data_IF_150977631830
#
_entry.id   IF_150977631830
#
_cell.length_a   1.000
_cell.length_b   1.000
_cell.length_c   1.000
_cell.angle_alpha   90.00
_cell.angle_beta   90.00
_cell.angle_gamma   90.00
#
_symmetry.space_group_name_H-M   'P 1'
#
loop_
_entity.id
_entity.type
_entity.pdbx_description
1 polymer ?
#
# COMPACT_ATOMS: atom_id res chain seq x y z
N UNK A 1 -12.99 -12.37 -12.66
CA UNK A 1 -12.70 -12.70 -11.61
C UNK A 1 -13.37 -11.72 -10.94
N UNK A 2 -14.15 -11.52 -9.63
CA UNK A 2 -15.38 -10.79 -8.99
C UNK A 2 -13.90 -10.41 -7.55
N UNK A 3 -13.35 -9.38 -7.55
CA UNK A 3 -12.82 -8.85 -6.25
C UNK A 3 -13.64 -8.44 -5.07
N UNK A 4 -13.40 -9.69 -3.86
CA UNK A 4 -14.12 -9.33 -2.88
C UNK A 4 -13.26 -8.15 -1.82
N UNK A 5 -13.91 -7.66 -1.36
CA UNK A 5 -13.55 -6.29 -0.40
C UNK A 5 -14.32 -6.68 1.06
N UNK A 6 -13.38 -6.49 2.26
CA UNK A 6 -13.19 -6.96 3.31
C UNK A 6 -13.39 -5.12 4.03
N UNK A 7 -14.22 -5.16 4.80
CA UNK A 7 -14.23 -3.95 5.45
C UNK A 7 -13.48 -4.18 6.88
N UNK A 8 -12.33 -2.90 6.94
CA UNK A 8 -11.49 -3.55 8.20
C UNK A 8 -11.98 -1.88 8.70
N UNK A 9 -12.90 -1.92 9.63
CA UNK A 9 -13.51 -0.18 10.16
C UNK A 9 -13.34 -0.34 12.20
N UNK A 10 -13.20 0.46 12.68
CA UNK A 10 -13.29 0.34 13.41
C UNK A 10 -12.25 0.05 14.38
N UNK A 11 -12.25 -0.47 15.76
CA UNK A 11 -11.41 -1.43 16.93
C UNK A 11 -11.31 -2.71 16.48
N UNK A 12 -9.87 -3.38 16.85
CA UNK A 12 -9.81 -4.76 16.48
C UNK A 12 -9.87 -5.10 17.98
N UNK A 13 -10.78 -6.33 18.14
CA UNK A 13 -11.55 -6.96 18.92
C UNK A 13 -11.72 -8.64 19.19
N UNK A 14 -11.50 -9.07 20.40
CA UNK A 14 -12.19 -10.36 20.39
C UNK A 14 -13.09 -10.79 19.44
N UNK A 15 -13.62 -11.73 19.16
CA UNK A 15 -15.02 -12.38 18.26
C UNK A 15 -16.07 -12.02 19.41
N UNK A 16 -15.53 -12.56 20.69
CA UNK A 16 -16.91 -12.60 22.12
C UNK A 16 -17.68 -11.61 22.25
N UNK A 17 -16.38 -10.07 22.08
CA UNK A 17 -17.01 -8.69 22.40
C UNK A 17 -17.84 -8.07 20.67
N UNK A 18 -18.20 -8.78 19.77
CA UNK A 18 -18.85 -8.28 18.35
C UNK A 18 -20.29 -7.87 18.94
N UNK A 19 -20.61 -8.62 19.54
CA UNK A 19 -22.31 -8.61 19.79
C UNK A 19 -22.77 -7.17 20.82
N UNK A 20 -21.31 -6.96 21.39
CA UNK A 20 -21.86 -5.73 22.49
C UNK A 20 -21.68 -4.39 21.66
N UNK A 21 -20.37 -4.85 20.47
CA UNK A 21 -20.18 -3.72 20.29
C UNK A 21 -21.01 -2.56 18.82
N UNK A 22 -21.34 -4.32 18.50
CA UNK A 22 -22.68 -3.87 17.27
C UNK A 22 -23.88 -3.61 17.86
N UNK A 23 -24.60 -4.06 19.31
CA UNK A 23 -25.26 -3.19 19.97
C UNK A 23 -25.49 -1.94 20.34
N UNK A 24 -23.79 -1.47 20.62
CA UNK A 24 -23.76 -0.03 21.04
C UNK A 24 -23.63 0.64 19.56
N UNK A 25 -23.96 0.19 18.44
CA UNK A 25 -23.47 0.62 17.07
C UNK A 25 -22.43 1.22 16.67
N UNK A 26 -21.16 0.44 17.26
CA UNK A 26 -19.51 0.62 16.96
C UNK A 26 -19.01 0.09 16.13
N UNK A 27 -18.62 0.26 15.27
CA UNK A 27 -17.55 -0.20 14.32
C UNK A 27 -16.12 -1.19 14.57
N UNK A 28 -16.17 -2.22 14.09
CA UNK A 28 -15.55 -3.52 14.96
C UNK A 28 -14.84 -4.59 14.03
N UNK A 29 -13.46 -4.76 14.13
CA UNK A 29 -13.02 -5.78 13.64
C UNK A 29 -12.47 -7.05 14.08
N UNK A 30 -13.01 -8.24 14.27
CA UNK A 30 -12.82 -9.04 14.95
C UNK A 30 -12.45 -10.71 14.21
N UNK A 31 -12.09 -11.48 14.73
CA UNK A 31 -11.61 -12.59 13.84
C UNK A 31 -12.31 -13.43 13.53
N UNK A 32 -13.79 -13.40 13.65
CA UNK A 32 -14.59 -14.67 13.23
C UNK A 32 -14.81 -13.59 12.07
N UNK A 33 -15.55 -12.51 11.90
CA UNK A 33 -15.89 -12.41 10.81
C UNK A 33 -14.95 -12.05 9.71
N UNK A 34 -13.60 -11.70 9.78
CA UNK A 34 -12.53 -11.73 9.29
C UNK A 34 -12.17 -13.20 8.38
N UNK A 35 -12.17 -13.91 9.12
CA UNK A 35 -12.29 -15.69 8.61
C UNK A 35 -13.57 -16.03 7.58
N UNK A 36 -14.06 -15.89 8.13
CA UNK A 36 -15.66 -15.92 7.88
C UNK A 36 -15.89 -15.53 6.02
N UNK A 37 -15.05 -14.11 5.99
CA UNK A 37 -15.06 -13.15 4.90
C UNK A 37 -14.20 -13.94 4.03
N UNK A 38 -12.81 -14.45 4.19
CA UNK A 38 -11.87 -14.90 3.85
C UNK A 38 -12.49 -16.66 3.32
N UNK A 39 -13.22 -17.25 3.98
CA UNK A 39 -13.82 -18.53 3.68
C UNK A 39 -14.46 -18.11 2.35
N UNK A 40 -15.70 -17.40 2.51
CA UNK A 40 -16.46 -17.16 1.46
C UNK A 40 -15.56 -16.20 0.24
N UNK A 41 -14.44 -15.88 0.63
CA UNK A 41 -13.61 -15.36 -0.71
C UNK A 41 -13.33 -16.26 -2.25
N UNK A 42 -12.74 -17.92 -0.85
CA UNK A 42 -12.80 -19.36 -1.54
C UNK A 42 -11.56 -18.82 -2.51
N UNK A 43 -10.52 -18.25 -2.13
CA UNK A 43 -9.32 -18.17 -2.87
C UNK A 43 -9.27 -17.19 -3.87
N UNK A 44 -10.04 -16.27 -4.14
CA UNK A 44 -10.51 -15.01 -4.96
C UNK A 44 -9.55 -13.95 -4.49
N UNK A 45 -8.76 -13.28 -5.08
CA UNK A 45 -8.22 -11.92 -4.79
C UNK A 45 -9.03 -11.19 -3.66
N UNK A 46 -8.51 -10.67 -2.76
CA UNK A 46 -8.95 -9.83 -1.59
C UNK A 46 -8.73 -8.42 -1.30
N UNK A 47 -9.83 -7.63 -1.31
CA UNK A 47 -8.85 -6.32 -0.56
C UNK A 47 -9.63 -5.73 0.45
N UNK A 48 -8.36 -5.10 1.43
CA UNK A 48 -9.14 -5.08 2.74
C UNK A 48 -9.20 -3.51 2.70
N UNK A 49 -10.36 -2.54 3.34
CA UNK A 49 -10.35 -1.06 2.94
C UNK A 49 -10.53 -1.35 4.91
N UNK A 50 -9.18 -0.59 5.34
CA UNK A 50 -8.84 -0.10 6.61
C UNK A 50 -8.81 1.16 7.18
N UNK A 51 -9.50 1.42 8.33
CA UNK A 51 -9.46 2.65 8.88
C UNK A 51 -9.90 2.16 10.45
N UNK A 52 -8.82 2.12 11.00
CA UNK A 52 -8.89 1.04 12.01
C UNK A 52 -7.76 1.89 13.08
N UNK A 53 -8.16 2.44 14.58
CA UNK A 53 -7.24 2.92 15.88
C UNK A 53 -5.98 1.23 16.01
N UNK A 54 -6.40 0.57 15.54
CA UNK A 54 -6.08 -1.03 16.20
C UNK A 54 -6.83 -1.45 17.41
N UNK A 55 -6.55 -2.20 18.24
CA UNK A 55 -7.01 -2.65 19.45
C UNK A 55 -6.26 -3.96 20.01
N UNK A 56 -6.86 -5.18 20.05
CA UNK A 56 -6.42 -6.21 21.38
C UNK A 56 -5.36 -7.05 19.90
N UNK A 57 -4.08 -7.28 21.18
CA UNK A 57 -3.21 -7.49 20.37
C UNK A 57 -3.50 -9.00 19.80
N UNK A 58 -3.99 -10.23 20.59
CA UNK A 58 -4.55 -11.39 20.58
C UNK A 58 -5.65 -11.26 19.00
N UNK A 59 -6.50 -10.45 19.14
CA UNK A 59 -7.50 -10.57 17.95
C UNK A 59 -6.92 -10.30 16.56
N UNK A 60 -5.77 -9.04 17.12
CA UNK A 60 -4.79 -8.89 15.79
C UNK A 60 -3.80 -9.73 15.02
N UNK A 61 -3.76 -10.49 16.06
CA UNK A 61 -2.19 -11.85 15.60
C UNK A 61 -3.31 -12.98 14.84
N UNK A 62 -4.48 -13.24 15.79
CA UNK A 62 -5.46 -14.24 14.90
C UNK A 62 -6.05 -13.75 13.48
N UNK A 63 -5.81 -12.53 13.13
CA UNK A 63 -6.46 -11.79 11.93
C UNK A 63 -5.07 -12.03 11.23
N UNK A 64 -3.86 -11.49 11.46
CA UNK A 64 -2.43 -11.85 11.17
C UNK A 64 -2.45 -12.89 10.20
N UNK A 65 -2.55 -13.75 11.47
CA UNK A 65 -2.21 -15.43 11.06
C UNK A 65 -3.13 -15.93 9.75
N UNK A 66 -4.43 -15.16 10.06
CA UNK A 66 -5.44 -15.57 9.01
C UNK A 66 -5.27 -15.29 7.55
N UNK A 67 -5.10 -14.19 7.50
CA UNK A 67 -4.22 -13.48 6.15
C UNK A 67 -3.25 -14.35 5.87
N UNK A 68 -2.18 -13.88 6.39
CA UNK A 68 -0.90 -14.50 5.66
C UNK A 68 -1.19 -16.61 5.45
N UNK A 69 -1.86 -17.41 6.00
CA UNK A 69 -2.64 -18.72 5.21
C UNK A 69 -3.49 -18.52 4.31
N UNK A 70 -4.25 -17.70 3.96
CA UNK A 70 -4.87 -17.15 2.69
C UNK A 70 -3.99 -17.20 1.12
N UNK A 71 -4.85 -18.01 0.45
CA UNK A 71 -4.42 -18.37 -0.75
C UNK A 71 -4.47 -17.61 -1.86
N UNK A 72 -5.49 -16.70 -2.05
CA UNK A 72 -5.19 -15.83 -3.03
C UNK A 72 -4.61 -14.71 -2.96
N UNK A 73 -4.74 -13.35 -3.56
CA UNK A 73 -3.91 -12.27 -3.27
C UNK A 73 -4.22 -11.42 -2.00
N UNK A 74 -3.70 -10.59 -1.36
CA UNK A 74 -4.46 -9.65 -0.05
C UNK A 74 -3.94 -8.21 -0.87
N UNK A 75 -4.42 -7.49 -1.17
CA UNK A 75 -4.34 -5.77 -0.84
C UNK A 75 -4.82 -5.01 0.17
N UNK A 76 -4.11 -4.66 1.03
CA UNK A 76 -4.83 -3.70 1.83
C UNK A 76 -4.96 -2.12 1.09
N UNK A 77 -5.96 -1.32 1.59
CA UNK A 77 -5.68 -0.23 1.43
C UNK A 77 -6.05 0.70 2.88
N UNK A 78 -5.19 1.58 2.72
CA UNK A 78 -5.48 2.49 3.92
C UNK A 78 -6.39 3.48 3.67
N UNK A 79 -7.22 3.59 4.03
CA UNK A 79 -8.28 4.96 3.72
C UNK A 79 -8.23 5.78 4.51
N UNK A 80 -8.37 6.00 5.90
CA UNK A 80 -8.65 6.52 6.93
C UNK A 80 -6.71 6.05 7.44
N UNK A 81 -7.03 5.43 8.47
CA UNK A 81 -5.67 5.06 9.25
C UNK A 81 -5.51 3.55 9.35
N UNK A 82 -4.02 3.28 9.93
CA UNK A 82 -4.14 1.92 10.13
C UNK A 82 -2.81 2.21 11.92
N UNK A 83 -3.29 2.00 12.87
CA UNK A 83 -2.69 2.12 13.68
C UNK A 83 -2.32 0.91 14.63
N UNK A 84 -1.33 0.76 15.71
CA UNK A 84 -1.51 -0.55 16.57
C UNK A 84 -1.55 -1.46 15.68
N UNK A 85 -2.64 -2.57 16.29
CA UNK A 85 -3.13 -3.69 15.67
C UNK A 85 -3.18 -3.68 14.36
N UNK A 86 -4.05 -2.54 13.84
CA UNK A 86 -4.09 -2.23 12.76
C UNK A 86 -3.00 -1.91 11.47
N UNK A 87 -1.64 -1.69 12.02
CA UNK A 87 -0.87 -1.35 11.37
C UNK A 87 0.04 -2.45 10.50
N UNK A 88 0.04 -3.88 11.58
CA UNK A 88 0.34 -4.73 10.93
C UNK A 88 -0.30 -6.24 10.31
N UNK A 89 -2.04 -5.95 10.99
CA UNK A 89 -2.54 -6.43 10.08
C UNK A 89 -2.66 -6.08 8.39
N UNK A 90 -2.25 -4.72 7.99
CA UNK A 90 -2.03 -3.92 6.99
C UNK A 90 -0.92 -4.66 6.22
N UNK A 91 0.17 -5.35 7.11
CA UNK A 91 1.19 -5.42 6.65
C UNK A 91 1.42 -7.40 6.85
N UNK A 92 0.47 -8.20 7.16
CA UNK A 92 -0.39 -9.07 6.56
C UNK A 92 -0.15 -9.37 5.40
N UNK A 93 -0.51 -8.58 4.50
CA UNK A 93 -0.82 -8.14 2.90
C UNK A 93 0.13 -8.46 2.48
N UNK A 94 -0.13 -8.72 0.59
CA UNK A 94 0.87 -8.74 -0.26
C UNK A 94 1.35 -7.62 -0.64
N UNK A 95 0.39 -6.53 -0.58
CA UNK A 95 0.32 -5.13 -1.54
C UNK A 95 0.07 -4.06 -0.07
N UNK A 96 0.29 -3.33 0.13
CA UNK A 96 -0.07 -2.02 0.78
C UNK A 96 -0.29 -0.89 0.37
N UNK A 97 -1.39 -0.09 0.27
CA UNK A 97 -1.73 0.84 -0.79
C UNK A 97 -2.52 1.93 0.45
N UNK A 98 -1.63 3.07 0.33
CA UNK A 98 -2.78 4.43 1.47
C UNK A 98 -3.09 5.60 0.65
N UNK A 99 -3.90 5.74 0.93
CA UNK A 99 -4.39 7.10 0.28
C UNK A 99 -3.96 7.97 0.81
N UNK A 100 -3.70 8.92 -0.26
CA UNK A 100 -2.95 10.48 0.34
C UNK A 100 -3.47 11.14 1.45
N UNK A 101 -3.98 11.17 1.75
CA UNK A 101 -4.68 11.86 3.44
C UNK A 101 -4.67 10.71 4.54
N UNK A 102 -4.62 9.29 4.46
CA UNK A 102 -4.29 8.46 5.40
C UNK A 102 -2.89 8.12 6.41
N UNK A 103 -3.06 8.14 7.43
CA UNK A 103 -1.86 7.78 8.63
C UNK A 103 -1.80 6.26 8.89
N UNK A 104 -0.57 5.67 9.05
CA UNK A 104 0.10 4.74 9.82
C UNK A 104 0.71 5.05 10.95
N UNK A 105 -0.25 4.31 12.24
CA UNK A 105 0.98 4.66 13.56
C UNK A 105 1.57 3.27 13.86
N UNK A 106 2.65 3.49 14.26
CA UNK A 106 3.29 1.98 15.28
C UNK A 106 3.97 2.74 16.67
N UNK A 107 3.29 1.79 17.57
CA UNK A 107 4.10 1.87 19.00
C UNK A 107 4.28 0.64 19.45
N UNK A 108 4.92 0.95 20.62
CA UNK A 108 5.26 -0.29 21.54
C UNK A 108 3.97 -0.86 22.34
N UNK A 109 3.74 -2.29 22.75
CA UNK A 109 3.01 -3.03 23.09
C UNK A 109 2.41 -2.43 24.49
N UNK A 110 0.86 -2.13 25.14
CA UNK A 110 0.98 -1.67 26.24
C UNK A 110 -0.30 -2.19 27.36
N UNK A 111 -0.41 -2.18 28.62
CA UNK A 111 -1.47 -2.83 28.93
C UNK A 111 -1.58 -2.00 30.73
N UNK A 112 -2.52 -2.45 31.08
CA UNK A 112 -3.16 -1.75 32.27
C UNK A 112 -2.66 -3.08 33.49
N UNK A 113 -1.90 -2.88 34.71
CA UNK A 113 -1.70 -3.88 35.36
C UNK A 113 -1.40 -3.54 36.61
N UNK A 114 -2.15 -4.46 37.44
CA UNK A 114 -2.27 -4.21 39.05
C UNK A 114 -1.96 -5.80 39.42
N UNK A 115 -1.17 -5.74 40.30
CA UNK A 115 -1.09 -6.68 41.43
C UNK A 115 0.36 -6.74 42.23
N UNK A 116 0.83 -7.71 42.67
CA UNK A 116 2.44 -7.79 43.20
C UNK A 116 3.35 -7.65 42.90
N UNK A 117 4.56 -7.43 42.79
CA UNK A 117 5.84 -7.58 42.41
C UNK A 117 6.28 -8.73 41.16
N UNK A 118 5.84 -9.61 41.48
CA UNK A 118 6.06 -11.22 40.40
C UNK A 118 4.71 -10.46 39.50
N UNK A 119 3.74 -10.41 40.18
CA UNK A 119 2.60 -9.93 38.68
C UNK A 119 3.23 -8.97 38.01
N UNK A 120 3.58 -7.99 38.47
CA UNK A 120 4.09 -6.90 37.28
C UNK A 120 5.37 -7.15 36.76
N UNK A 121 6.22 -7.96 37.36
CA UNK A 121 7.38 -8.72 36.58
C UNK A 121 6.91 -9.32 35.35
N UNK A 122 5.95 -10.26 35.54
CA UNK A 122 5.60 -10.81 34.81
C UNK A 122 4.95 -10.07 33.37
N UNK A 123 4.13 -9.46 33.47
CA UNK A 123 3.63 -8.47 32.58
C UNK A 123 4.84 -7.77 32.15
N UNK A 124 5.17 -6.85 32.83
CA UNK A 124 6.55 -6.26 32.10
C UNK A 124 7.50 -7.24 30.91
N UNK A 125 7.67 -8.71 31.48
CA UNK A 125 7.89 -9.70 30.64
C UNK A 125 7.45 -9.85 29.37
N UNK A 126 5.92 -10.10 29.47
CA UNK A 126 5.16 -10.13 28.39
C UNK A 126 4.70 -8.91 27.38
N UNK A 127 4.90 -8.13 27.62
CA UNK A 127 4.97 -6.53 26.80
C UNK A 127 6.38 -6.77 26.12
N UNK A 128 7.70 -6.75 26.99
CA UNK A 128 8.81 -7.06 25.82
C UNK A 128 9.17 -7.72 25.05
N UNK A 129 8.01 -9.19 25.32
CA UNK A 129 8.27 -10.28 24.28
C UNK A 129 7.36 -9.85 23.30
N UNK A 130 6.02 -9.23 23.56
CA UNK A 130 5.59 -8.78 22.18
C UNK A 130 5.92 -7.55 21.33
N UNK A 131 6.78 -6.58 22.28
CA UNK A 131 7.73 -5.41 21.09
C UNK A 131 8.57 -6.31 20.70
N UNK A 132 9.69 -7.27 20.98
CA UNK A 132 10.41 -7.96 20.15
C UNK A 132 9.71 -8.64 19.09
N UNK A 133 8.50 -9.61 19.27
CA UNK A 133 7.88 -9.97 17.81
C UNK A 133 6.98 -8.67 16.94
N UNK A 134 7.35 -7.62 17.30
CA UNK A 134 6.71 -6.35 16.80
C UNK A 134 7.56 -5.84 15.74
N UNK A 135 9.18 -5.86 16.38
CA UNK A 135 10.36 -5.56 15.78
C UNK A 135 10.50 -6.41 15.09
N UNK A 136 10.44 -7.97 14.90
CA UNK A 136 11.06 -9.13 13.75
C UNK A 136 9.78 -8.59 12.93
N UNK A 137 8.73 -8.63 12.99
CA UNK A 137 7.40 -8.21 12.15
C UNK A 137 7.98 -7.20 11.02
N UNK A 138 8.08 -5.85 11.91
CA UNK A 138 8.48 -4.75 11.13
C UNK A 138 9.46 -4.27 10.44
N UNK A 139 10.28 -5.11 10.66
CA UNK A 139 11.91 -5.43 10.04
C UNK A 139 12.01 -6.02 8.88
N UNK A 140 11.12 -7.34 9.14
CA UNK A 140 11.51 -8.10 7.86
C UNK A 140 10.36 -7.36 6.32
N UNK A 141 9.44 -6.39 7.29
CA UNK A 141 9.00 -6.08 6.12
C UNK A 141 8.85 -4.75 5.66
N UNK A 142 9.77 -4.08 6.37
CA UNK A 142 10.74 -2.57 5.67
C UNK A 142 11.49 -2.70 5.57
N UNK A 143 12.30 -4.12 5.45
CA UNK A 143 14.27 -3.87 5.94
C UNK A 143 14.70 -3.18 6.72
N UNK A 144 13.88 -2.24 7.15
CA UNK A 144 14.51 -1.24 8.18
C UNK A 144 15.68 -2.28 9.38
N UNK A 145 16.76 -2.05 10.28
CA UNK A 145 17.24 -2.03 11.09
C UNK A 145 16.53 -2.40 12.66
N UNK A 146 16.11 -3.50 13.56
CA UNK A 146 15.36 -4.04 14.18
C UNK A 146 15.79 -2.41 15.65
N UNK A 147 16.79 -1.66 15.57
CA UNK A 147 17.52 -0.82 16.18
C UNK A 147 16.56 0.62 16.23
N UNK A 148 16.55 0.92 14.83
CA UNK A 148 15.78 1.46 14.22
C UNK A 148 14.41 1.73 13.97
N UNK A 149 13.41 0.50 13.86
CA UNK A 149 12.23 0.08 14.11
C UNK A 149 11.61 0.28 15.81
N UNK A 150 12.83 -0.10 16.61
CA UNK A 150 12.34 -0.37 18.35
C UNK A 150 12.07 1.39 18.68
N UNK A 151 13.31 2.18 18.05
CA UNK A 151 13.24 3.32 18.29
C UNK A 151 11.70 4.33 18.16
N UNK A 152 11.74 3.73 16.43
CA UNK A 152 10.21 4.39 15.82
C UNK A 152 8.86 3.79 17.09
N UNK A 153 9.04 2.77 17.20
CA UNK A 153 7.93 2.20 18.42
C UNK A 153 7.96 2.78 19.53
N UNK A 154 8.97 3.20 19.98
CA UNK A 154 9.53 3.95 21.58
C UNK A 154 8.90 5.29 21.36
N UNK A 155 8.78 5.77 20.00
CA UNK A 155 8.39 7.33 19.60
C UNK A 155 6.72 7.27 19.54
N UNK A 156 6.10 6.10 19.26
CA UNK A 156 4.94 6.44 18.91
C UNK A 156 4.27 7.17 17.65
N UNK A 157 5.50 6.49 16.51
CA UNK A 157 5.57 6.90 15.55
C UNK A 157 4.74 7.22 14.22
N UNK A 158 3.62 8.21 13.93
CA UNK A 158 2.93 8.37 13.31
C UNK A 158 3.63 8.57 11.68
N UNK A 159 3.17 8.12 10.61
CA UNK A 159 3.58 8.54 9.70
C UNK A 159 2.73 8.64 8.45
N UNK A 160 2.72 9.50 7.39
CA UNK A 160 1.96 9.70 6.23
C UNK A 160 2.56 8.99 5.43
N UNK A 161 1.57 9.19 4.18
CA UNK A 161 1.34 8.04 2.92
C UNK A 161 2.59 8.14 2.55
N UNK A 162 3.31 9.18 2.19
CA UNK A 162 4.81 9.09 1.40
C UNK A 162 5.55 8.42 2.67
N UNK A 163 5.72 9.20 4.14
CA UNK A 163 6.75 8.48 4.86
C UNK A 163 6.22 6.63 5.20
N UNK A 164 5.37 6.84 5.18
CA UNK A 164 5.18 4.82 5.14
C UNK A 164 5.76 4.23 3.76
N UNK A 165 5.85 4.78 3.03
CA UNK A 165 6.32 4.50 1.56
C UNK A 165 7.82 4.05 1.40
N UNK A 166 8.29 5.53 1.61
CA UNK A 166 9.86 5.84 1.98
C UNK A 166 10.64 5.32 2.77
N UNK A 167 10.11 4.50 3.55
CA UNK A 167 10.00 3.62 5.15
C UNK A 167 9.68 2.28 4.67
N UNK A 168 9.20 1.78 3.82
CA UNK A 168 8.81 0.29 3.45
C UNK A 168 7.45 -0.30 4.48
N UNK A 169 7.02 0.54 4.74
CA UNK A 169 5.46 0.30 5.66
C UNK A 169 4.39 0.18 4.41
N UNK A 170 4.25 0.90 3.43
CA UNK A 170 3.44 0.59 2.62
C UNK A 170 4.23 0.70 0.74
N UNK A 171 3.45 0.36 0.26
CA UNK A 171 4.17 0.05 -1.06
C UNK A 171 3.70 1.10 -2.01
N UNK A 172 2.34 1.73 -2.51
CA UNK A 172 2.16 3.04 -2.75
C UNK A 172 1.32 4.02 -2.36
N UNK A 173 1.72 5.03 -2.76
CA UNK A 173 0.04 5.76 -2.44
C UNK A 173 -0.89 6.12 -3.50
N UNK A 174 -2.19 5.68 -3.11
CA UNK A 174 -3.47 5.82 -4.12
C UNK A 174 -3.40 7.06 -4.71
N UNK A 175 -4.37 6.86 -6.38
CA UNK A 175 -4.34 7.95 -6.99
C UNK A 175 -2.97 8.72 -7.56
N UNK A 176 -2.32 8.11 -7.36
CA UNK A 176 -0.72 9.46 -8.15
C UNK A 176 -0.73 8.41 -9.25
N UNK A 177 -1.35 9.12 -10.59
CA UNK A 177 -0.62 8.84 -11.58
C UNK A 177 0.19 9.37 -12.13
N UNK A 178 1.08 8.12 -12.13
CA UNK A 178 2.35 8.41 -12.85
C UNK A 178 2.47 8.79 -14.08
N UNK A 179 1.55 9.48 -14.43
CA UNK A 179 1.88 10.72 -15.39
C UNK A 179 3.72 11.54 -15.45
N UNK A 180 4.47 11.05 -15.31
CA UNK A 180 5.98 11.95 -15.41
C UNK A 180 5.56 12.99 -16.36
N UNK A 181 5.70 14.23 -16.12
CA UNK A 181 5.48 15.50 -16.67
C UNK A 181 6.10 14.85 -17.88
N UNK A 182 5.79 15.12 -19.03
CA UNK A 182 6.53 15.12 -20.33
C UNK A 182 7.64 16.00 -20.54
N UNK A 183 8.52 15.97 -20.83
CA UNK A 183 9.66 16.86 -20.65
C UNK A 183 9.80 17.70 -21.98
N UNK A 184 9.26 18.60 -21.99
CA UNK A 184 9.42 19.81 -22.40
C UNK A 184 10.70 20.39 -23.02
N UNK A 185 10.73 20.95 -24.16
CA UNK A 185 12.25 21.91 -24.30
C UNK A 185 11.72 23.15 -23.85
N UNK A 186 12.61 23.65 -24.00
CA UNK A 186 12.83 25.48 -23.58
C UNK A 186 11.97 25.90 -24.36
N UNK A 187 11.69 25.71 -25.36
CA UNK A 187 10.34 26.59 -26.31
C UNK A 187 9.36 25.80 -26.07
N UNK A 188 8.94 25.36 -25.63
CA UNK A 188 7.89 24.67 -25.02
C UNK A 188 7.08 23.51 -25.75
N UNK A 189 8.41 22.90 -27.00
CA UNK A 189 7.86 21.75 -27.87
C UNK A 189 8.13 20.26 -26.66
N UNK A 190 6.92 19.70 -27.16
CA UNK A 190 7.27 18.20 -26.34
C UNK A 190 8.06 17.26 -27.42
N UNK A 191 9.17 17.09 -26.33
CA UNK A 191 10.44 16.02 -26.51
C UNK A 191 9.48 14.82 -26.97
N UNK A 192 10.81 13.87 -27.41
CA UNK A 192 10.18 12.38 -28.43
C UNK A 192 9.56 12.07 -26.92
N UNK A 193 7.82 11.66 -27.36
CA UNK A 193 6.88 11.13 -26.54
C UNK A 193 7.82 9.93 -25.58
N UNK A 194 7.49 9.77 -24.38
CA UNK A 194 7.71 8.57 -23.69
C UNK A 194 7.59 6.85 -24.29
N UNK A 195 6.33 6.57 -24.78
CA UNK A 195 6.35 5.34 -25.78
C UNK A 195 7.38 5.54 -26.61
N UNK A 196 7.44 6.44 -27.72
CA UNK A 196 8.66 6.54 -28.32
C UNK A 196 9.36 6.02 -28.04
N UNK A 197 10.45 6.38 -27.19
CA UNK A 197 11.50 6.72 -26.50
C UNK A 197 11.28 4.89 -26.10
N UNK A 198 10.53 4.39 -25.25
CA UNK A 198 10.14 2.87 -24.65
C UNK A 198 10.07 1.77 -26.00
N UNK A 199 9.62 2.27 -27.41
CA UNK A 199 9.49 1.47 -28.16
C UNK A 199 10.95 1.46 -28.89
N UNK A 200 11.90 2.76 -29.40
CA UNK A 200 13.03 2.90 -29.85
C UNK A 200 13.66 1.55 -28.90
N UNK A 201 13.80 1.85 -27.63
CA UNK A 201 14.81 1.14 -26.83
C UNK A 201 14.42 -0.55 -26.64
N UNK A 202 13.24 -0.87 -26.83
CA UNK A 202 12.63 -2.27 -27.30
C UNK A 202 13.45 -2.55 -28.13
N UNK A 203 14.00 -1.92 -29.36
CA UNK A 203 13.87 -2.00 -30.94
C UNK A 203 15.70 -1.63 -30.80
N UNK A 204 16.05 -1.28 -30.35
CA UNK A 204 17.73 -1.25 -29.74
C UNK A 204 18.34 -2.48 -29.20
N UNK A 205 17.37 -3.28 -27.96
CA UNK A 205 17.76 -4.20 -27.48
C UNK A 205 17.30 -5.61 -28.07
N UNK A 206 16.76 -5.43 -29.15
CA UNK A 206 15.85 -6.70 -29.53
C UNK A 206 16.62 -6.31 -31.28
N UNK A 207 17.61 -7.38 -31.50
CA UNK A 207 18.01 -7.37 -32.84
C UNK A 207 17.54 -7.48 -34.12
N UNK A 208 17.81 -6.68 -35.21
CA UNK A 208 17.89 -6.51 -36.39
C UNK A 208 17.50 -4.92 -36.70
N UNK A 209 18.27 -4.78 -37.28
CA UNK A 209 18.77 -3.49 -38.02
C UNK A 209 17.52 -3.32 -39.20
N UNK A 210 17.10 -3.83 -40.06
CA UNK A 210 15.83 -3.81 -40.39
C UNK A 210 14.79 -2.97 -39.69
N UNK A 211 14.52 -3.52 -38.70
CA UNK A 211 13.25 -2.74 -38.29
C UNK A 211 13.67 -1.28 -37.78
N UNK A 212 15.40 -0.31 -37.43
CA UNK A 212 15.42 0.34 -37.59
C UNK A 212 14.92 1.58 -38.62
N UNK A 213 15.39 0.84 -39.81
CA UNK A 213 15.28 1.54 -41.23
C UNK A 213 13.42 1.57 -41.36
N UNK A 214 12.85 0.69 -40.95
CA UNK A 214 11.27 0.95 -41.19
C UNK A 214 10.83 2.17 -40.82
N UNK A 215 11.41 2.13 -38.93
CA UNK A 215 11.00 2.92 -38.14
C UNK A 215 11.04 4.51 -38.48
N UNK A 216 12.62 4.94 -38.82
CA UNK A 216 13.17 6.35 -39.24
C UNK A 216 12.43 6.52 -40.60
N UNK A 217 12.06 5.70 -41.65
CA UNK A 217 10.83 5.82 -42.93
C UNK A 217 9.41 6.63 -41.87
N UNK A 218 8.69 5.51 -41.32
CA UNK A 218 7.59 5.99 -41.24
C UNK A 218 7.48 7.54 -39.95
N UNK A 219 8.76 7.80 -39.04
CA UNK A 219 8.77 8.71 -38.45
C UNK A 219 8.88 9.91 -39.24
N UNK A 220 9.80 10.04 -40.50
CA UNK A 220 9.75 10.91 -41.74
C UNK A 220 8.32 11.44 -42.21
N UNK A 221 7.97 10.08 -42.84
CA UNK A 221 6.69 10.09 -43.00
C UNK A 221 5.74 11.00 -42.67
N UNK A 222 5.32 10.91 -41.00
CA UNK A 222 4.41 11.46 -40.28
C UNK A 222 4.91 12.59 -39.86
N UNK A 223 6.21 12.98 -40.06
CA UNK A 223 6.78 14.49 -39.31
C UNK A 223 6.58 15.41 -40.58
N UNK A 224 6.36 14.71 -42.16
CA UNK A 224 6.44 15.48 -43.19
C UNK A 224 4.66 15.52 -43.65
N UNK A 225 3.59 14.91 -43.18
CA UNK A 225 2.11 14.57 -42.63
C UNK A 225 2.10 16.21 -41.76
N UNK A 226 2.32 16.36 -41.00
CA UNK A 226 2.16 17.28 -39.69
C UNK A 226 2.89 18.74 -40.32
N UNK A 227 3.85 18.20 -41.26
CA UNK A 227 3.99 19.45 -41.77
C UNK A 227 3.31 20.26 -42.87
N UNK A 228 3.25 19.34 -43.95
CA UNK A 228 2.50 19.82 -44.73
C UNK A 228 0.35 20.23 -44.53
N UNK A 229 0.24 19.30 -43.04
CA UNK A 229 -0.88 19.84 -42.82
C UNK A 229 -0.83 21.38 -42.34
N UNK A 230 0.30 21.65 -41.42
CA UNK A 230 0.33 22.92 -40.16
C UNK A 230 0.39 24.02 -41.87
N UNK A 231 1.27 23.92 -42.78
CA UNK A 231 1.50 24.46 -43.85
C UNK A 231 0.34 25.32 -44.62
N UNK A 232 -0.95 23.88 -45.07
CA UNK A 232 -2.27 24.03 -45.62
C UNK A 232 -2.61 24.97 -44.83
N UNK A 233 -3.02 24.94 -43.33
CA UNK A 233 -3.81 25.41 -41.89
C UNK A 233 -3.36 27.04 -42.04
N UNK A 234 -1.92 27.30 -42.68
CA UNK A 234 -1.78 28.55 -42.35
C UNK A 234 -1.76 29.46 -44.13
N UNK A 235 -1.84 28.69 -44.89
CA UNK A 235 -2.06 29.49 -46.73
C UNK A 235 -3.96 29.40 -46.36
N UNK A 236 -4.79 28.65 -45.68
CA UNK A 236 -6.30 28.79 -45.72
C UNK A 236 -6.57 30.54 -44.68
N UNK A 237 -5.80 31.09 -44.41
CA UNK A 237 -6.16 32.48 -43.64
C UNK A 237 -6.18 33.29 -44.65
N UNK A 238 -5.56 33.26 -46.30
CA UNK A 238 -5.52 34.55 -46.89
C UNK A 238 -6.66 34.71 -48.21
N UNK A 239 -7.89 33.93 -47.95
CA UNK A 239 -8.58 34.25 -48.41
C UNK A 239 -10.57 34.86 -48.03
#
# INVERSE_FOLDING_TARGET
MMMVTIQMNGEVIPSDYADVYDYLGYENINPKTVKQALSDADGSDVTLEINSPGGYVDAGSEIYTALKEYQGQVTAKITGQACSAASWIALAADRVEMSPTAQMMIHRASTMSMGNSDDLASDLNALNSLDKSFVDLYSQRTGLDAQEVYRLMCNTTWMNAKEAVDKGFADEIMFQNDKKPALVNADGSLSVKPDTINKIKNLLHGKSTENVVKLQENLNKENKSQLTNKLALLFRKEN
#
